data_IF_995731133661
#
_entry.id   IF_995731133661
#
_cell.length_a   1.000
_cell.length_b   1.000
_cell.length_c   1.000
_cell.angle_alpha   90.00
_cell.angle_beta   90.00
_cell.angle_gamma   90.00
#
_symmetry.space_group_name_H-M   'P 1'
#
loop_
_entity.id
_entity.type
_entity.pdbx_description
1 polymer ?
#
# COMPACT_ATOMS: atom_id res chain seq x y z
N UNK A 1 -6.20 33.18 -14.24
CA UNK A 1 -5.43 32.10 -14.24
C UNK A 1 -5.76 31.73 -12.59
N UNK A 2 -6.30 31.39 -11.89
CA UNK A 2 -6.69 30.76 -10.98
C UNK A 2 -6.03 29.94 -10.07
N UNK A 3 -5.36 31.16 -9.14
CA UNK A 3 -4.43 31.04 -8.16
C UNK A 3 -5.21 30.10 -6.73
N UNK A 4 -5.90 29.32 -6.61
CA UNK A 4 -7.06 29.11 -5.62
C UNK A 4 -6.48 27.71 -5.03
N UNK A 5 -6.50 27.87 -3.91
CA UNK A 5 -5.46 26.21 -3.16
C UNK A 5 -6.01 25.00 -3.41
N UNK A 6 -5.19 24.64 -3.59
CA UNK A 6 -5.74 23.11 -4.19
C UNK A 6 -5.03 22.10 -2.32
N UNK A 7 -6.07 21.50 -2.37
CA UNK A 7 -6.16 20.65 -1.47
C UNK A 7 -5.93 19.23 -1.74
N UNK A 8 -5.29 18.42 -1.39
CA UNK A 8 -4.57 17.11 -1.63
C UNK A 8 -5.35 16.06 -0.53
N UNK A 9 -5.77 14.88 -1.07
CA UNK A 9 -6.37 13.51 -0.05
C UNK A 9 -6.38 12.45 -0.81
N UNK A 10 -6.59 11.58 0.11
CA UNK A 10 -6.63 10.10 0.07
C UNK A 10 -8.18 9.67 0.14
N UNK A 11 -8.94 9.09 -0.68
CA UNK A 11 -10.61 7.85 -0.21
C UNK A 11 -10.01 6.58 -0.34
N UNK A 12 -11.03 5.86 1.08
CA UNK A 12 -10.91 4.60 1.50
C UNK A 12 -10.67 3.99 2.32
N UNK A 13 -11.42 3.43 3.32
CA UNK A 13 -11.26 3.03 4.43
C UNK A 13 -9.85 2.45 4.36
N UNK A 14 -9.57 1.11 3.19
CA UNK A 14 -8.33 0.93 3.42
C UNK A 14 -6.92 1.86 3.09
N UNK A 15 -7.56 2.61 2.03
CA UNK A 15 -6.41 3.60 1.92
C UNK A 15 -5.90 4.30 2.83
N UNK A 16 -6.75 4.89 3.55
CA UNK A 16 -6.89 5.86 4.40
C UNK A 16 -6.00 5.53 5.76
N UNK A 17 -5.66 4.14 6.06
CA UNK A 17 -5.48 3.36 7.02
C UNK A 17 -4.25 3.00 6.94
N UNK A 18 -3.26 2.73 5.53
CA UNK A 18 -1.60 2.84 4.77
C UNK A 18 -1.46 4.01 4.56
N UNK A 19 -1.84 4.71 3.90
CA UNK A 19 -1.21 6.23 3.26
C UNK A 19 -2.00 7.24 4.01
N UNK A 20 -1.42 8.58 3.67
CA UNK A 20 -1.85 9.72 4.61
C UNK A 20 -1.22 10.69 3.38
N UNK A 21 -2.07 11.67 3.26
CA UNK A 21 -1.94 12.96 1.85
C UNK A 21 -1.44 14.23 2.50
N UNK A 22 -0.33 15.22 2.58
CA UNK A 22 -0.47 16.15 2.67
C UNK A 22 -1.17 17.15 2.19
N UNK A 23 -1.89 17.85 2.41
CA UNK A 23 -3.35 18.93 2.39
C UNK A 23 -2.78 19.63 1.11
N UNK A 24 -1.37 20.48 1.58
CA UNK A 24 -0.84 21.36 0.74
C UNK A 24 0.32 21.20 -0.52
N UNK A 25 1.19 19.86 0.07
CA UNK A 25 1.83 20.02 -0.99
C UNK A 25 1.46 18.80 -1.75
N UNK A 26 0.79 17.84 -1.35
CA UNK A 26 0.10 16.47 -1.86
C UNK A 26 1.41 15.14 -1.57
N UNK A 27 2.14 15.79 -0.63
CA UNK A 27 3.58 14.45 -0.51
C UNK A 27 2.55 13.11 0.33
N UNK A 28 2.88 12.05 -0.09
CA UNK A 28 2.13 10.64 0.87
C UNK A 28 3.60 9.74 1.28
N UNK A 29 2.73 9.50 2.51
CA UNK A 29 3.53 8.48 3.50
C UNK A 29 2.66 7.72 3.94
N UNK A 30 3.27 6.47 4.29
CA UNK A 30 2.90 5.58 4.87
C UNK A 30 2.64 5.46 6.29
N UNK A 31 1.19 5.31 6.89
CA UNK A 31 1.01 5.50 8.24
C UNK A 31 0.94 3.72 9.47
N UNK A 32 1.17 2.75 8.08
CA UNK A 32 1.10 1.28 8.50
C UNK A 32 2.28 0.89 8.09
N UNK A 33 3.25 0.22 8.12
CA UNK A 33 3.89 -1.14 7.03
C UNK A 33 3.12 -1.58 6.31
N UNK A 34 3.79 -1.92 5.00
CA UNK A 34 3.47 -2.71 3.95
C UNK A 34 4.11 -4.37 4.20
N UNK A 35 3.77 -5.36 3.95
CA UNK A 35 3.92 -6.66 3.84
C UNK A 35 3.22 -7.34 2.86
N UNK A 36 4.03 -8.16 1.92
CA UNK A 36 3.90 -8.14 0.66
C UNK A 36 3.04 -9.87 0.72
N UNK A 37 3.38 -10.53 1.55
CA UNK A 37 2.74 -11.83 1.87
C UNK A 37 1.57 -11.89 2.62
N UNK A 38 1.02 -10.58 3.01
CA UNK A 38 -0.72 -10.14 3.13
C UNK A 38 -0.92 -9.56 2.34
N UNK A 39 -0.14 -8.34 1.31
CA UNK A 39 -0.85 -7.65 0.71
C UNK A 39 -0.01 -7.02 -0.89
N UNK A 40 -0.04 -8.12 -2.01
CA UNK A 40 0.76 -7.71 -3.28
C UNK A 40 0.45 -6.88 -3.92
N UNK A 41 -0.38 -5.63 -3.84
CA UNK A 41 -1.21 -4.47 -4.41
C UNK A 41 -2.37 -3.83 -3.31
N UNK A 42 -1.96 -2.07 -3.91
CA UNK A 42 -3.08 -1.43 -3.08
C UNK A 42 -3.72 -0.89 -4.98
N UNK A 43 -5.08 -0.45 -4.40
CA UNK A 43 -5.85 0.29 -5.49
C UNK A 43 -6.36 1.55 -4.95
N UNK A 44 -5.22 2.46 -4.91
CA UNK A 44 -5.30 3.38 -4.02
C UNK A 44 -6.31 5.01 -5.07
N UNK A 45 -7.39 5.97 -4.56
CA UNK A 45 -7.95 6.78 -4.73
C UNK A 45 -7.53 7.96 -4.16
N UNK A 46 -6.56 8.63 -4.88
CA UNK A 46 -6.13 10.04 -4.76
C UNK A 46 -7.40 11.16 -4.85
N UNK A 47 -7.35 12.04 -4.22
CA UNK A 47 -8.06 13.47 -4.78
C UNK A 47 -7.40 14.48 -4.62
N UNK A 48 -7.41 15.82 -5.77
CA UNK A 48 -7.44 17.06 -5.71
C UNK A 48 -8.67 17.95 -5.83
N UNK A 49 -8.44 18.96 -4.81
CA UNK A 49 -9.97 20.03 -4.76
C UNK A 49 -9.48 21.14 -4.26
N UNK A 50 -10.44 22.32 -5.40
CA UNK A 50 -9.68 23.49 -5.14
C UNK A 50 -11.48 24.20 -4.67
N UNK A 51 -11.95 25.59 -4.53
CA UNK A 51 -13.30 26.06 -4.57
C UNK A 51 -14.54 25.97 -5.49
N UNK A 52 -13.99 25.36 -6.59
CA UNK A 52 -14.82 24.58 -8.03
C UNK A 52 -15.37 22.85 -8.05
N UNK A 53 -14.30 22.60 -7.26
CA UNK A 53 -14.43 20.81 -7.28
C UNK A 53 -13.51 20.10 -6.49
N UNK A 54 -13.52 18.24 -7.28
CA UNK A 54 -13.03 17.34 -5.97
C UNK A 54 -12.47 16.45 -8.00
N UNK A 55 -11.26 16.40 -8.13
CA UNK A 55 -11.12 15.62 -8.97
C UNK A 55 -10.62 14.33 -8.46
N UNK A 56 -10.85 13.13 -8.72
CA UNK A 56 -10.17 11.43 -8.51
C UNK A 56 -9.65 10.92 -9.58
N UNK A 57 -8.57 10.49 -8.58
CA UNK A 57 -8.00 9.67 -9.72
C UNK A 57 -6.88 8.13 -8.92
N UNK A 58 -7.27 6.78 -9.56
CA UNK A 58 -7.03 5.67 -9.25
C UNK A 58 -5.98 5.39 -9.53
N UNK A 59 -4.88 5.21 -8.38
CA UNK A 59 -3.14 4.48 -8.91
C UNK A 59 -3.01 3.54 -7.93
N UNK A 60 -2.70 2.49 -8.90
CA UNK A 60 -2.12 1.16 -8.33
C UNK A 60 -0.82 0.97 -7.89
N UNK A 61 -0.98 0.57 -6.46
CA UNK A 61 0.21 0.66 -6.04
C UNK A 61 0.96 -0.53 -5.79
N UNK A 62 2.27 -1.23 -6.30
CA UNK A 62 2.51 -2.39 -6.43
C UNK A 62 3.52 -2.46 -4.77
N UNK A 63 3.03 -3.57 -3.90
CA UNK A 63 4.36 -3.81 -2.69
C UNK A 63 5.51 -4.53 -3.65
N UNK A 64 6.93 -4.28 -3.02
CA UNK A 64 7.70 -4.76 -3.45
C UNK A 64 8.10 -5.98 -2.79
N UNK A 65 8.22 -7.32 -3.28
CA UNK A 65 9.02 -8.35 -2.68
C UNK A 65 10.25 -8.20 -1.94
N UNK A 66 10.66 -8.95 -0.93
CA UNK A 66 11.85 -8.67 -0.04
C UNK A 66 11.97 -10.13 0.42
N UNK A 67 13.06 -10.41 0.47
CA UNK A 67 13.57 -11.69 1.05
C UNK A 67 13.47 -11.59 2.83
N UNK A 68 12.21 -11.53 3.47
CA UNK A 68 12.32 -11.45 4.81
C UNK A 68 12.00 -12.77 5.77
N UNK A 69 11.57 -13.66 5.00
CA UNK A 69 10.81 -14.87 5.33
C UNK A 69 11.75 -16.28 5.10
N UNK A 70 12.29 -16.56 6.59
CA UNK A 70 13.39 -17.84 6.34
C UNK A 70 12.32 -19.43 6.01
N UNK A 71 12.92 -19.83 5.51
CA UNK A 71 12.36 -21.09 4.62
C UNK A 71 11.30 -22.12 5.81
N UNK A 72 10.29 -22.41 5.64
CA UNK A 72 9.61 -23.19 6.80
C UNK A 72 9.99 -24.90 6.02
N UNK A 73 10.13 -25.80 7.22
CA UNK A 73 10.58 -27.77 6.98
C UNK A 73 8.87 -27.93 7.55
N UNK A 74 8.28 -28.44 6.60
CA UNK A 74 7.00 -29.09 6.50
C UNK A 74 7.02 -30.93 7.17
N UNK A 75 6.30 -31.32 7.73
CA UNK A 75 6.24 -32.66 8.26
C UNK A 75 7.72 -33.37 8.81
N UNK A 76 8.54 -32.43 9.57
CA UNK A 76 9.68 -32.78 11.04
C UNK A 76 8.84 -33.40 11.82
N UNK A 77 10.04 -34.02 12.85
CA UNK A 77 10.97 -34.79 11.95
C UNK A 77 11.65 -35.74 10.50
N UNK A 78 11.88 -35.87 10.09
CA UNK A 78 12.21 -36.72 8.95
C UNK A 78 12.69 -38.09 9.01
N UNK A 79 11.96 -39.14 9.07
CA UNK A 79 12.83 -40.34 8.82
C UNK A 79 12.02 -41.13 8.16
N UNK A 80 13.32 -42.00 7.26
CA UNK A 80 13.04 -42.69 5.91
C UNK A 80 14.34 -43.58 6.55
N UNK A 81 13.56 -45.35 5.90
CA UNK A 81 14.39 -46.82 6.61
C UNK A 81 14.49 -46.63 4.57
N UNK A 82 15.55 -47.11 4.71
CA UNK A 82 16.25 -47.72 3.38
C UNK A 82 16.75 -49.26 3.51
N UNK A 83 16.28 -49.73 2.51
CA UNK A 83 17.03 -51.20 2.75
C UNK A 83 18.02 -51.86 1.98
N UNK A 84 18.74 -52.77 2.47
CA UNK A 84 19.80 -53.17 1.71
C UNK A 84 19.47 -54.02 0.18
#
# INVERSE_FOLDING_TARGET
MDNDPLVFGVSGEEASRFFAVEPDTGVVWLRQPLDRETKSEFTVEFSVSDHQGVITRKVNIQVGDVNDNAPTFHNQPYSVRILE
#
